data_IF_094806522908
#
_entry.id   IF_094806522908
#
_cell.length_a   1.000
_cell.length_b   1.000
_cell.length_c   1.000
_cell.angle_alpha   90.00
_cell.angle_beta   90.00
_cell.angle_gamma   90.00
#
_symmetry.space_group_name_H-M   'P 1'
#
loop_
_entity.id
_entity.type
_entity.pdbx_description
1 polymer ?
#
# COMPACT_ATOMS: atom_id res chain seq x y z
N UNK A 1 35.74 -58.21 70.32
CA UNK A 1 34.50 -59.46 69.48
C UNK A 1 33.06 -57.97 69.39
N UNK A 2 33.12 -58.96 68.42
CA UNK A 2 32.07 -58.41 67.95
C UNK A 2 32.17 -56.94 66.84
N UNK A 3 31.93 -56.95 64.99
CA UNK A 3 30.90 -57.55 64.42
C UNK A 3 29.74 -57.07 64.68
N UNK A 4 29.02 -56.29 64.01
CA UNK A 4 28.74 -56.14 62.24
C UNK A 4 27.87 -54.73 62.35
N UNK A 5 27.38 -54.15 60.99
CA UNK A 5 27.64 -54.17 59.84
C UNK A 5 27.45 -53.09 59.15
N UNK A 6 27.31 -52.85 57.96
CA UNK A 6 27.61 -52.03 56.88
C UNK A 6 26.28 -52.12 56.61
N UNK A 7 24.96 -51.15 56.43
CA UNK A 7 23.66 -51.45 55.11
C UNK A 7 23.80 -50.13 54.74
N UNK A 8 23.72 -50.12 53.19
CA UNK A 8 23.74 -49.21 51.83
C UNK A 8 22.36 -49.57 51.39
N UNK A 9 21.57 -48.72 51.75
CA UNK A 9 20.02 -48.41 50.78
C UNK A 9 20.26 -48.27 49.27
N UNK A 10 20.48 -49.38 48.67
CA UNK A 10 20.05 -49.52 47.34
C UNK A 10 18.29 -49.19 47.20
N UNK A 11 18.41 -48.08 46.52
CA UNK A 11 16.99 -47.31 46.34
C UNK A 11 16.89 -48.02 44.67
N UNK A 12 15.81 -49.25 45.11
CA UNK A 12 15.10 -50.06 44.11
C UNK A 12 13.91 -48.81 43.15
N UNK A 13 14.25 -48.38 42.66
CA UNK A 13 13.30 -47.31 41.61
C UNK A 13 13.12 -48.56 40.70
N UNK A 14 11.97 -48.46 40.64
CA UNK A 14 11.18 -49.38 39.76
C UNK A 14 10.85 -49.46 38.62
N UNK A 15 10.97 -50.66 37.44
CA UNK A 15 11.19 -50.62 36.05
C UNK A 15 10.19 -50.19 35.99
N UNK A 16 8.99 -50.11 36.27
CA UNK A 16 7.56 -49.88 35.85
C UNK A 16 7.30 -47.91 36.09
N UNK A 17 8.39 -47.34 36.92
CA UNK A 17 7.82 -45.71 36.89
C UNK A 17 8.97 -45.75 35.49
N UNK A 18 10.50 -46.15 34.78
CA UNK A 18 10.82 -45.75 34.20
C UNK A 18 10.48 -45.62 32.81
N UNK A 19 9.24 -46.87 32.97
CA UNK A 19 8.69 -47.19 31.70
C UNK A 19 7.24 -46.44 30.99
N UNK A 20 6.94 -46.25 32.62
CA UNK A 20 5.62 -44.63 32.78
C UNK A 20 6.26 -43.52 32.01
N UNK A 21 7.50 -42.88 32.96
CA UNK A 21 8.08 -41.99 32.54
C UNK A 21 8.70 -41.51 30.84
N UNK A 22 9.07 -42.78 30.35
CA UNK A 22 9.44 -42.87 28.80
C UNK A 22 7.90 -42.30 27.94
N UNK A 23 6.98 -43.17 28.23
CA UNK A 23 6.12 -43.01 27.41
C UNK A 23 5.23 -41.65 27.97
N UNK A 24 5.23 -40.68 29.20
CA UNK A 24 4.70 -39.82 29.51
C UNK A 24 5.45 -39.06 28.64
N UNK A 25 6.76 -38.52 28.50
CA UNK A 25 8.03 -37.90 27.95
C UNK A 25 7.61 -37.82 26.13
N UNK A 26 6.91 -39.11 25.81
CA UNK A 26 6.69 -38.95 24.10
C UNK A 26 5.55 -38.68 23.79
N UNK A 27 4.55 -38.74 24.94
CA UNK A 27 3.42 -37.90 24.66
C UNK A 27 3.64 -36.25 24.84
N UNK A 28 4.27 -35.71 25.86
CA UNK A 28 4.39 -34.45 26.04
C UNK A 28 5.48 -34.02 25.06
N UNK A 29 6.19 -34.84 24.20
CA UNK A 29 6.87 -34.61 22.90
C UNK A 29 5.52 -34.41 21.18
N UNK A 30 4.91 -35.13 21.58
CA UNK A 30 3.88 -35.33 20.36
C UNK A 30 3.01 -34.29 20.80
N UNK A 31 2.29 -33.85 21.97
CA UNK A 31 1.39 -32.86 21.91
C UNK A 31 2.11 -31.40 21.52
N UNK A 32 3.54 -31.02 22.15
CA UNK A 32 4.40 -30.39 21.83
C UNK A 32 4.36 -29.47 19.96
N UNK A 33 4.78 -30.62 19.71
CA UNK A 33 5.11 -30.95 18.57
C UNK A 33 3.39 -30.80 17.29
N UNK A 34 2.46 -31.19 17.82
CA UNK A 34 1.28 -30.57 17.47
C UNK A 34 0.46 -29.35 17.78
N UNK A 35 1.07 -29.14 18.74
CA UNK A 35 0.28 -27.30 19.40
C UNK A 35 1.38 -26.33 18.23
N UNK A 36 2.88 -26.74 17.71
CA UNK A 36 3.75 -26.26 16.63
C UNK A 36 3.12 -25.81 15.31
N UNK A 37 2.61 -27.25 15.07
CA UNK A 37 1.69 -27.16 13.50
C UNK A 37 0.76 -26.63 13.60
N UNK A 38 -0.37 -26.63 14.60
CA UNK A 38 -1.38 -25.85 14.69
C UNK A 38 -0.91 -24.47 14.77
N UNK A 39 -0.24 -23.53 15.40
CA UNK A 39 -0.12 -22.25 15.34
C UNK A 39 0.46 -22.09 13.54
N UNK A 40 1.00 -22.76 12.41
CA UNK A 40 1.42 -22.67 11.23
C UNK A 40 0.22 -22.27 10.26
N UNK A 41 -0.85 -22.00 10.29
CA UNK A 41 -2.22 -21.44 9.35
C UNK A 41 -1.82 -19.97 9.65
N UNK A 42 -1.12 -19.52 8.58
CA UNK A 42 -0.95 -17.82 8.02
C UNK A 42 -2.14 -17.54 7.71
N UNK A 43 -2.75 -16.73 8.25
CA UNK A 43 -3.92 -16.07 8.03
C UNK A 43 -3.97 -15.50 6.69
N UNK A 44 -4.35 -15.98 5.15
CA UNK A 44 -4.57 -15.57 4.45
C UNK A 44 -5.13 -13.76 4.40
N UNK A 45 -4.47 -13.10 4.24
CA UNK A 45 -5.02 -11.75 4.02
C UNK A 45 -5.42 -11.42 2.85
N UNK A 46 -7.13 -11.33 2.92
CA UNK A 46 -8.39 -10.96 1.97
C UNK A 46 -7.73 -9.83 1.29
N UNK A 47 -6.73 -9.66 0.17
CA UNK A 47 -6.93 -8.24 -0.61
C UNK A 47 -7.88 -7.98 -1.21
N UNK A 48 -9.01 -6.95 -0.66
CA UNK A 48 -9.92 -6.79 -1.60
C UNK A 48 -9.22 -5.22 -2.38
N UNK A 49 -9.37 -5.82 -3.77
CA UNK A 49 -8.85 -4.34 -5.08
C UNK A 49 -9.95 -3.37 -4.69
N UNK A 50 -9.42 -2.18 -4.70
CA UNK A 50 -10.28 -0.55 -4.35
C UNK A 50 -10.14 0.04 -5.47
N UNK A 51 -10.77 0.91 -6.10
CA UNK A 51 -10.64 1.49 -7.00
C UNK A 51 -11.61 3.21 -6.47
N UNK A 52 -11.38 4.43 -6.87
CA UNK A 52 -11.90 5.92 -6.53
C UNK A 52 -11.76 6.18 -7.75
N UNK A 53 -12.46 7.34 -7.68
CA UNK A 53 -12.67 8.28 -9.08
C UNK A 53 -12.76 9.54 -8.87
N UNK A 54 -12.53 10.63 -9.56
CA UNK A 54 -12.72 12.05 -9.17
C UNK A 54 -12.53 13.25 -10.20
N UNK A 55 -13.26 13.96 -10.34
CA UNK A 55 -13.63 14.88 -11.24
C UNK A 55 -13.56 16.18 -10.94
N UNK A 56 -12.79 17.01 -10.93
CA UNK A 56 -12.08 18.61 -10.45
C UNK A 56 -11.99 19.47 -11.47
N UNK A 57 -12.77 20.71 -11.52
CA UNK A 57 -13.28 21.22 -12.54
C UNK A 57 -11.59 22.40 -12.58
N UNK A 58 -11.21 22.92 -13.45
CA UNK A 58 -9.47 23.50 -13.40
C UNK A 58 -9.96 24.69 -14.77
N UNK A 59 -10.91 25.15 -15.20
CA UNK A 59 -11.33 25.93 -15.96
C UNK A 59 -11.27 27.38 -15.37
N UNK A 60 -10.05 27.92 -15.99
CA UNK A 60 -9.44 29.85 -15.64
C UNK A 60 -10.65 30.59 -15.90
N UNK A 61 -10.31 31.78 -15.48
CA UNK A 61 -10.95 33.16 -15.86
C UNK A 61 -10.82 33.17 -17.54
N UNK A 62 -11.79 34.04 -18.06
CA UNK A 62 -11.92 34.65 -19.35
C UNK A 62 -10.68 35.48 -19.39
N UNK A 63 -10.40 35.97 -21.12
CA UNK A 63 -9.67 37.17 -21.15
C UNK A 63 -7.78 36.22 -21.22
N UNK A 64 -7.81 35.46 -20.58
CA UNK A 64 -6.38 34.65 -20.90
C UNK A 64 -6.04 33.82 -22.33
N UNK A 65 -4.97 34.23 -22.60
CA UNK A 65 -5.08 33.57 -24.55
C UNK A 65 -5.18 32.14 -24.54
N UNK A 66 -5.71 31.52 -25.03
CA UNK A 66 -6.02 30.16 -25.48
C UNK A 66 -4.48 29.91 -26.59
N UNK A 67 -4.03 28.67 -26.00
CA UNK A 67 -2.50 28.05 -26.51
C UNK A 67 -2.65 26.82 -27.59
N UNK A 68 -1.81 26.60 -28.43
CA UNK A 68 -1.75 25.56 -28.53
C UNK A 68 -1.45 25.87 -30.37
N UNK A 69 -2.70 26.37 -30.75
CA UNK A 69 -2.79 26.91 -31.88
C UNK A 69 -1.53 28.09 -32.91
N UNK A 70 -1.36 27.93 -33.81
CA UNK A 70 -1.15 29.60 -34.62
C UNK A 70 -1.00 30.86 -33.74
N UNK A 71 -2.25 30.95 -33.56
CA UNK A 71 -2.56 32.53 -33.22
C UNK A 71 -2.96 31.99 -31.95
N UNK A 72 -3.02 33.45 -30.91
CA UNK A 72 -3.70 32.80 -29.31
C UNK A 72 -4.64 33.73 -28.27
N UNK A 73 -5.53 33.94 -29.55
CA UNK A 73 -6.61 34.88 -29.15
C UNK A 73 -7.46 34.71 -27.62
N UNK A 74 -7.59 35.69 -27.06
CA UNK A 74 -8.29 35.27 -25.60
C UNK A 74 -9.35 34.97 -25.58
N UNK A 75 -9.63 34.34 -24.69
CA UNK A 75 -10.69 33.10 -24.22
C UNK A 75 -12.10 34.30 -24.08
N UNK A 76 -12.69 34.08 -24.85
CA UNK A 76 -14.14 35.02 -24.63
C UNK A 76 -15.43 34.37 -24.12
N UNK A 77 -15.30 33.16 -24.27
CA UNK A 77 -16.66 32.18 -23.72
C UNK A 77 -16.16 30.79 -23.66
N UNK A 78 -16.77 29.77 -22.42
CA UNK A 78 -16.80 28.69 -22.09
C UNK A 78 -18.05 27.31 -22.44
N UNK A 79 -17.29 26.77 -23.90
CA UNK A 79 -17.95 25.81 -24.33
C UNK A 79 -18.21 24.44 -23.51
N UNK A 80 -17.24 24.31 -23.30
CA UNK A 80 -17.02 23.11 -21.68
C UNK A 80 -16.33 23.52 -21.01
N UNK A 81 -16.50 22.78 -19.64
CA UNK A 81 -15.33 23.35 -18.42
C UNK A 81 -14.21 22.52 -18.80
N UNK A 82 -12.92 22.92 -18.72
CA UNK A 82 -11.61 21.57 -18.40
C UNK A 82 -12.24 21.23 -16.72
N UNK A 83 -11.51 19.93 -17.11
CA UNK A 83 -11.03 19.40 -15.93
C UNK A 83 -9.85 18.15 -15.64
N UNK A 84 -9.25 18.42 -14.45
CA UNK A 84 -8.63 17.10 -14.13
C UNK A 84 -9.65 15.84 -13.76
N UNK A 85 -9.47 14.68 -14.10
CA UNK A 85 -10.03 13.17 -14.05
C UNK A 85 -9.27 12.57 -13.26
N UNK A 86 -9.65 11.62 -12.29
CA UNK A 86 -8.28 11.31 -11.67
C UNK A 86 -9.17 9.84 -11.27
N UNK A 87 -8.21 8.91 -11.36
CA UNK A 87 -7.94 7.52 -10.92
C UNK A 87 -7.57 6.81 -9.87
N UNK A 88 -8.08 6.25 -8.90
CA UNK A 88 -6.74 5.74 -7.90
C UNK A 88 -7.51 4.28 -7.71
N UNK A 89 -6.28 3.44 -7.60
CA UNK A 89 -6.43 1.99 -7.21
C UNK A 89 -5.93 1.59 -6.31
N UNK A 90 -5.62 0.18 -5.37
CA UNK A 90 -5.57 -0.02 -4.36
C UNK A 90 -6.22 -1.42 -3.95
N UNK A 91 -4.26 -1.71 -3.96
CA UNK A 91 -4.59 -3.71 -3.96
C UNK A 91 -4.94 -4.43 -2.17
N UNK A 92 -4.76 -3.43 -1.55
CA UNK A 92 -5.10 -3.60 0.06
C UNK A 92 -3.20 -3.36 0.65
N UNK A 93 -2.36 -2.79 -0.24
CA UNK A 93 -1.10 -2.63 0.27
C UNK A 93 -0.62 -1.13 -0.84
N UNK A 94 -0.70 -1.40 -2.22
CA UNK A 94 -0.33 -0.28 -2.73
C UNK A 94 -0.95 0.57 -3.59
N UNK A 95 -0.72 1.86 -3.61
CA UNK A 95 -1.85 2.80 -4.08
C UNK A 95 -1.08 3.39 -5.32
N UNK A 96 -2.13 3.45 -6.48
CA UNK A 96 -1.65 3.91 -7.62
C UNK A 96 -2.81 4.89 -8.49
N UNK A 97 -2.23 6.35 -9.24
CA UNK A 97 -3.38 7.32 -8.92
C UNK A 97 -2.86 7.86 -10.59
N UNK A 98 -3.97 7.77 -11.48
CA UNK A 98 -3.61 8.55 -12.88
C UNK A 98 -4.46 9.80 -12.49
N UNK A 99 -3.97 11.19 -13.01
CA UNK A 99 -4.76 12.39 -13.72
C UNK A 99 -4.22 13.00 -14.84
N UNK A 100 -5.75 12.78 -15.30
CA UNK A 100 -5.81 13.43 -16.79
C UNK A 100 -6.31 15.01 -16.58
N UNK A 101 -5.52 15.65 -17.13
CA UNK A 101 -6.18 17.18 -17.03
C UNK A 101 -6.24 17.70 -18.58
N UNK A 102 -7.04 18.32 -18.95
CA UNK A 102 -7.90 19.00 -20.36
C UNK A 102 -6.59 20.28 -20.28
N UNK A 103 -5.68 20.29 -20.94
CA UNK A 103 -4.63 21.11 -21.36
C UNK A 103 -4.16 20.69 -22.77
N UNK A 104 -3.31 21.48 -23.46
CA UNK A 104 -2.52 21.48 -24.37
C UNK A 104 -1.07 20.57 -23.56
N UNK A 105 -0.53 21.13 -22.49
CA UNK A 105 0.58 20.46 -22.11
C UNK A 105 1.00 20.94 -20.77
N UNK A 106 1.16 20.28 -19.85
CA UNK A 106 1.55 21.09 -18.29
C UNK A 106 2.90 20.74 -18.19
N UNK A 107 3.92 21.47 -17.97
CA UNK A 107 5.03 21.70 -17.64
C UNK A 107 5.06 20.97 -16.47
N UNK A 108 6.39 19.70 -16.07
CA UNK A 108 7.20 19.06 -15.78
C UNK A 108 6.77 19.81 -14.63
N UNK A 109 7.15 20.87 -14.28
CA UNK A 109 7.67 21.92 -12.64
C UNK A 109 5.92 21.62 -11.98
N UNK A 110 5.41 21.78 -12.68
CA UNK A 110 3.81 22.18 -12.30
C UNK A 110 3.63 20.30 -11.48
N UNK A 111 3.35 19.58 -12.66
CA UNK A 111 3.52 18.12 -12.09
C UNK A 111 4.28 17.77 -10.95
N UNK A 112 5.33 17.93 -11.12
CA UNK A 112 6.02 18.02 -9.99
C UNK A 112 5.97 18.34 -8.40
N UNK A 113 5.35 19.41 -8.40
CA UNK A 113 4.78 20.50 -7.29
C UNK A 113 3.43 19.76 -6.96
N UNK A 114 3.04 19.13 -8.02
CA UNK A 114 1.61 18.27 -7.63
C UNK A 114 2.27 17.26 -6.81
N UNK A 115 2.95 16.01 -7.52
CA UNK A 115 3.54 15.01 -6.98
C UNK A 115 4.05 15.31 -5.09
N UNK A 116 4.65 16.43 -4.80
CA UNK A 116 4.87 17.13 -3.67
C UNK A 116 4.05 17.01 -2.86
N UNK A 117 2.85 17.67 -3.17
CA UNK A 117 1.74 18.39 -2.55
C UNK A 117 0.88 16.98 -2.03
N UNK A 118 0.95 16.14 -2.86
CA UNK A 118 0.24 14.87 -3.16
C UNK A 118 0.41 13.70 -1.85
N UNK A 119 1.69 13.34 -2.02
CA UNK A 119 2.72 13.06 -0.90
C UNK A 119 2.67 13.60 0.42
N UNK A 120 2.52 14.68 0.15
CA UNK A 120 1.99 15.70 1.98
C UNK A 120 0.83 15.58 2.50
N UNK A 121 0.18 14.93 1.69
CA UNK A 121 -0.89 14.51 2.00
C UNK A 121 -2.01 13.23 1.99
N UNK A 122 -0.84 12.17 1.55
CA UNK A 122 -1.13 10.48 1.68
C UNK A 122 0.08 10.18 1.47
N UNK A 123 -0.26 8.92 1.89
CA UNK A 123 0.81 7.75 1.72
C UNK A 123 1.03 7.45 0.50
N UNK A 124 0.60 8.10 -0.72
CA UNK A 124 1.31 7.72 -2.09
C UNK A 124 2.73 8.04 -2.84
N UNK A 125 3.23 7.26 -2.85
CA UNK A 125 5.07 8.27 -3.42
C UNK A 125 4.84 8.29 -4.67
N UNK A 126 5.58 9.48 -4.85
CA UNK A 126 5.53 10.22 -6.43
C UNK A 126 5.65 9.21 -7.78
N UNK A 127 6.56 7.98 -7.72
CA UNK A 127 6.76 7.03 -8.26
C UNK A 127 5.00 6.60 -9.14
N UNK A 128 4.16 6.37 -7.58
CA UNK A 128 3.14 5.45 -8.34
C UNK A 128 2.01 6.70 -9.00
N UNK A 129 2.12 7.72 -9.75
CA UNK A 129 1.37 9.13 -9.33
C UNK A 129 1.81 9.60 -11.34
N UNK A 130 0.94 8.70 -12.32
CA UNK A 130 1.05 8.96 -13.57
C UNK A 130 0.08 10.72 -13.88
N UNK A 131 0.70 11.60 -14.51
CA UNK A 131 -0.24 12.49 -14.80
C UNK A 131 0.01 12.90 -15.80
N UNK A 132 -0.74 13.29 -16.94
CA UNK A 132 -0.78 13.74 -18.81
C UNK A 132 -1.82 14.48 -19.01
N UNK A 133 -1.46 15.67 -20.34
CA UNK A 133 -2.51 16.22 -20.48
C UNK A 133 -3.37 16.11 -21.80
N UNK A 134 -4.61 16.02 -21.86
CA UNK A 134 -5.14 15.60 -23.07
C UNK A 134 -4.95 16.25 -24.52
N UNK A 135 -4.29 17.37 -24.05
CA UNK A 135 -3.48 18.08 -25.30
C UNK A 135 -4.41 18.89 -26.41
N UNK A 136 -5.49 19.15 -25.60
CA UNK A 136 -6.49 20.01 -25.90
C UNK A 136 -6.25 21.53 -26.56
N UNK A 137 -6.29 22.13 -27.72
CA UNK A 137 -6.29 23.25 -28.81
C UNK A 137 -6.83 24.43 -28.38
N UNK A 138 -7.77 24.00 -27.36
CA UNK A 138 -9.22 25.09 -27.03
C UNK A 138 -9.05 25.71 -25.36
N UNK A 139 -8.11 25.41 -24.44
CA UNK A 139 -7.80 25.80 -23.54
C UNK A 139 -6.60 26.57 -23.16
N UNK A 140 -6.29 27.57 -21.78
CA UNK A 140 -5.27 28.43 -21.37
C UNK A 140 -3.82 27.71 -21.06
N UNK A 141 -3.38 28.63 -20.88
CA UNK A 141 -1.56 28.37 -20.15
C UNK A 141 -2.21 27.34 -18.95
N UNK A 142 -1.29 26.28 -18.47
CA UNK A 142 -1.07 25.82 -17.26
C UNK A 142 0.20 26.32 -16.90
N UNK A 143 0.73 27.10 -17.41
CA UNK A 143 1.92 27.92 -17.33
C UNK A 143 2.32 28.83 -16.01
N UNK A 144 1.06 29.75 -15.97
CA UNK A 144 1.03 30.76 -14.90
C UNK A 144 1.44 32.11 -15.66
N UNK A 145 1.00 33.60 -15.41
CA UNK A 145 1.37 34.65 -16.12
C UNK A 145 2.85 34.70 -16.15
N UNK A 146 3.96 33.92 -16.61
CA UNK A 146 5.46 34.52 -16.68
C UNK A 146 5.23 34.86 -18.08
#
# INVERSE_FOLDING_TARGET
MNHTLSTGSHAWVSTHDRGRAVVLLRLMTGIVLMIAIAGSVAAVETRVFQAGASITKITPPLGLPIIGNWDSPPATEIHDDLHVRCLAFHDGKTTIVFAICDNVGIPREVFDQARKLLQSQSDVPPTHILMSSTHTHSGVSARGTR
#
